data_IF_676338690631
#
_entry.id   IF_676338690631
#
_cell.length_a   1.000
_cell.length_b   1.000
_cell.length_c   1.000
_cell.angle_alpha   90.00
_cell.angle_beta   90.00
_cell.angle_gamma   90.00
#
_symmetry.space_group_name_H-M   'P 1'
#
loop_
_entity.id
_entity.type
_entity.pdbx_description
1 polymer ?
#
# COMPACT_ATOMS: atom_id res chain seq x y z
N UNK A 1 -83.64 -48.78 12.30
CA UNK A 1 -83.59 -47.78 13.17
C UNK A 1 -81.58 -47.28 13.06
N UNK A 2 -81.67 -45.85 12.93
CA UNK A 2 -80.19 -45.03 13.62
C UNK A 2 -79.08 -45.52 13.04
N UNK A 3 -78.94 -44.59 11.78
CA UNK A 3 -77.54 -44.32 11.61
C UNK A 3 -77.03 -43.56 12.79
N UNK A 4 -75.45 -44.07 12.97
CA UNK A 4 -74.95 -42.41 13.98
C UNK A 4 -73.25 -42.59 13.52
N UNK A 5 -72.96 -41.78 13.02
CA UNK A 5 -71.76 -41.38 12.03
C UNK A 5 -70.95 -41.02 13.09
N UNK A 6 -69.68 -41.27 13.37
CA UNK A 6 -68.57 -40.34 14.32
C UNK A 6 -67.33 -40.33 13.31
N UNK A 7 -66.99 -39.17 12.45
CA UNK A 7 -65.69 -38.63 11.88
C UNK A 7 -65.14 -38.59 12.72
N UNK A 8 -63.78 -38.79 12.97
CA UNK A 8 -62.51 -38.54 13.57
C UNK A 8 -61.77 -37.65 13.20
N UNK A 9 -61.31 -36.52 13.27
CA UNK A 9 -60.82 -35.42 12.11
C UNK A 9 -59.27 -35.72 12.24
N UNK A 10 -58.30 -35.65 10.93
CA UNK A 10 -56.83 -35.79 11.11
C UNK A 10 -56.75 -34.17 10.89
N UNK A 11 -56.27 -33.60 11.77
CA UNK A 11 -55.50 -32.39 12.32
C UNK A 11 -54.48 -32.61 10.48
N UNK A 12 -55.48 -30.96 9.72
CA UNK A 12 -54.25 -30.57 8.83
C UNK A 12 -52.89 -30.29 9.81
N UNK A 13 -52.05 -30.71 9.29
CA UNK A 13 -50.70 -30.37 9.94
C UNK A 13 -50.27 -29.05 8.52
N UNK A 14 -50.59 -27.55 8.93
CA UNK A 14 -50.24 -26.44 8.57
C UNK A 14 -49.28 -26.28 8.08
N UNK A 15 -48.22 -26.82 6.98
CA UNK A 15 -46.49 -26.65 6.45
C UNK A 15 -46.87 -25.00 6.05
N UNK A 16 -46.03 -24.21 7.15
CA UNK A 16 -45.67 -22.58 6.40
C UNK A 16 -44.46 -22.98 6.46
N UNK A 17 -44.69 -22.75 5.01
CA UNK A 17 -43.33 -22.94 4.67
C UNK A 17 -43.36 -20.57 3.99
N UNK A 18 -42.29 -20.09 4.02
CA UNK A 18 -41.94 -18.31 4.12
C UNK A 18 -41.60 -18.40 2.90
N UNK A 19 -42.07 -17.51 2.22
CA UNK A 19 -41.73 -17.18 1.19
C UNK A 19 -40.74 -17.89 0.04
N UNK A 20 -41.41 -18.67 -1.17
CA UNK A 20 -40.61 -18.72 -2.19
C UNK A 20 -41.71 -18.16 -3.13
N UNK A 21 -41.83 -17.49 -3.77
CA UNK A 21 -42.58 -16.85 -5.07
C UNK A 21 -42.93 -18.52 -5.97
N UNK A 22 -44.51 -18.66 -6.05
CA UNK A 22 -45.30 -19.41 -7.21
C UNK A 22 -44.34 -21.02 -7.26
N UNK A 23 -44.48 -21.47 -6.19
CA UNK A 23 -44.14 -23.05 -6.25
C UNK A 23 -45.70 -23.28 -6.98
N UNK A 24 -45.73 -24.34 -7.79
CA UNK A 24 -46.56 -24.72 -8.99
C UNK A 24 -47.70 -25.30 -8.16
N UNK A 25 -48.93 -24.80 -7.57
CA UNK A 25 -50.18 -25.45 -7.77
C UNK A 25 -50.10 -27.14 -7.77
N UNK A 26 -49.63 -27.36 -8.92
CA UNK A 26 -49.77 -28.98 -9.32
C UNK A 26 -48.60 -29.79 -7.93
N UNK A 27 -47.66 -29.20 -7.86
CA UNK A 27 -46.01 -29.23 -6.68
C UNK A 27 -47.11 -29.92 -5.34
N UNK A 28 -47.76 -28.65 -5.35
CA UNK A 28 -48.70 -28.93 -3.76
C UNK A 28 -49.80 -29.34 -3.96
N UNK A 29 -50.35 -29.97 -4.71
CA UNK A 29 -51.65 -30.86 -5.18
C UNK A 29 -50.84 -32.33 -5.34
N UNK A 30 -49.75 -32.66 -6.11
CA UNK A 30 -49.10 -33.86 -5.86
C UNK A 30 -48.11 -34.40 -4.25
N UNK A 31 -47.87 -33.36 -3.48
CA UNK A 31 -47.53 -33.24 -2.09
C UNK A 31 -49.00 -34.26 -0.98
N UNK A 32 -50.06 -33.58 -1.44
CA UNK A 32 -51.49 -33.64 -0.46
C UNK A 32 -52.51 -35.09 -1.02
N UNK A 33 -51.62 -36.37 -1.51
CA UNK A 33 -52.52 -37.45 -1.13
C UNK A 33 -52.49 -38.32 -0.12
N UNK A 34 -54.19 -38.54 0.13
CA UNK A 34 -53.43 -39.43 1.73
C UNK A 34 -52.49 -40.76 1.87
N UNK A 35 -51.52 -40.57 1.32
CA UNK A 35 -50.66 -41.83 0.83
C UNK A 35 -49.07 -41.73 1.27
N UNK A 36 -48.67 -41.10 1.83
CA UNK A 36 -47.41 -41.23 2.14
C UNK A 36 -47.32 -41.34 3.39
N UNK A 37 -45.52 -42.32 3.37
CA UNK A 37 -45.15 -42.92 4.87
C UNK A 37 -44.71 -41.50 5.33
N UNK A 38 -44.31 -41.78 6.90
CA UNK A 38 -43.76 -40.72 8.02
C UNK A 38 -42.01 -40.42 7.05
N UNK A 39 -41.64 -41.55 6.18
CA UNK A 39 -40.02 -41.46 6.26
C UNK A 39 -40.33 -40.68 4.64
N UNK A 40 -40.90 -40.06 3.88
CA UNK A 40 -40.96 -39.18 2.92
C UNK A 40 -41.07 -37.65 3.20
N UNK A 41 -41.48 -37.82 4.19
CA UNK A 41 -41.79 -36.33 5.05
C UNK A 41 -40.06 -36.26 5.56
N UNK A 42 -39.94 -37.11 6.37
CA UNK A 42 -38.92 -37.18 7.21
C UNK A 42 -37.51 -36.95 6.04
N UNK A 43 -37.33 -37.70 5.08
CA UNK A 43 -36.39 -37.46 3.73
C UNK A 43 -36.71 -35.98 3.12
N UNK A 44 -37.62 -35.83 3.40
CA UNK A 44 -37.98 -34.03 2.64
C UNK A 44 -37.40 -33.04 4.07
N UNK A 45 -37.81 -33.05 5.01
CA UNK A 45 -37.23 -32.89 5.97
C UNK A 45 -35.84 -32.81 6.76
N UNK A 46 -34.95 -33.74 5.84
CA UNK A 46 -33.92 -34.09 6.23
C UNK A 46 -32.73 -33.18 5.64
N UNK A 47 -33.60 -33.07 3.74
CA UNK A 47 -32.45 -32.58 2.60
C UNK A 47 -32.74 -30.90 3.04
N UNK A 48 -33.79 -30.75 3.88
CA UNK A 48 -33.92 -29.10 3.62
C UNK A 48 -33.38 -29.04 4.98
N UNK A 49 -32.96 -29.58 6.44
CA UNK A 49 -32.21 -29.53 7.95
C UNK A 49 -30.75 -29.43 7.39
N UNK A 50 -30.50 -30.33 6.46
CA UNK A 50 -28.79 -30.51 6.01
C UNK A 50 -28.61 -29.39 4.71
N UNK A 51 -29.17 -28.78 3.92
CA UNK A 51 -29.53 -27.44 2.99
C UNK A 51 -29.10 -26.04 4.47
N UNK A 52 -30.18 -25.97 4.79
CA UNK A 52 -29.83 -25.08 5.90
C UNK A 52 -28.90 -25.08 6.93
N UNK A 53 -28.03 -26.42 7.30
CA UNK A 53 -26.88 -26.21 8.37
C UNK A 53 -26.08 -26.18 7.64
N UNK A 54 -25.80 -26.47 6.34
CA UNK A 54 -24.83 -25.81 5.57
C UNK A 54 -25.19 -25.09 5.41
N UNK A 55 -25.30 -24.07 5.05
CA UNK A 55 -25.76 -22.64 4.66
C UNK A 55 -25.36 -22.12 5.97
N UNK A 56 -25.50 -22.30 7.33
CA UNK A 56 -25.30 -21.52 8.49
C UNK A 56 -24.13 -22.21 8.60
N UNK A 57 -23.41 -22.84 8.54
CA UNK A 57 -22.24 -23.50 8.70
C UNK A 57 -21.29 -22.58 7.80
N UNK A 58 -21.63 -22.17 6.25
CA UNK A 58 -20.29 -21.65 4.94
C UNK A 58 -20.16 -20.40 6.09
N UNK A 59 -21.80 -19.54 6.23
CA UNK A 59 -21.83 -17.98 7.15
C UNK A 59 -20.55 -17.76 7.95
N UNK A 60 -20.88 -18.87 9.14
CA UNK A 60 -20.11 -19.44 10.35
C UNK A 60 -18.67 -18.94 9.57
N UNK A 61 -18.09 -19.98 8.83
CA UNK A 61 -16.98 -19.87 8.39
C UNK A 61 -16.59 -19.01 7.85
N UNK A 62 -17.26 -17.93 6.95
CA UNK A 62 -17.17 -17.07 6.26
C UNK A 62 -16.67 -15.67 7.59
N UNK A 63 -17.71 -15.44 8.46
CA UNK A 63 -18.01 -14.39 9.37
C UNK A 63 -16.07 -14.65 10.44
N UNK A 64 -16.04 -16.28 10.61
CA UNK A 64 -14.78 -16.37 11.61
C UNK A 64 -13.47 -16.08 10.35
N UNK A 65 -13.39 -15.96 8.89
CA UNK A 65 -12.64 -15.63 8.06
C UNK A 65 -12.96 -13.69 7.94
N UNK A 66 -13.35 -12.93 8.81
CA UNK A 66 -13.51 -11.71 8.42
C UNK A 66 -15.06 -10.90 8.03
N UNK A 67 -15.33 -11.65 6.78
CA UNK A 67 -16.61 -11.47 6.00
C UNK A 67 -17.72 -11.34 6.81
N UNK A 68 -17.94 -9.69 7.14
CA UNK A 68 -19.12 -9.69 7.95
C UNK A 68 -20.23 -9.09 6.93
N UNK A 69 -20.10 -9.25 5.52
CA UNK A 69 -21.40 -8.61 4.84
C UNK A 69 -22.20 -9.71 4.41
N UNK A 70 -21.81 -10.86 5.00
CA UNK A 70 -23.09 -11.97 4.92
C UNK A 70 -23.85 -12.27 5.71
N UNK A 71 -25.34 -12.92 5.79
CA UNK A 71 -25.93 -13.49 7.23
C UNK A 71 -26.52 -15.01 6.53
N UNK A 72 -27.39 -15.89 7.57
CA UNK A 72 -27.73 -16.97 7.25
C UNK A 72 -28.57 -16.81 6.29
N UNK A 73 -29.16 -15.35 6.32
CA UNK A 73 -30.43 -15.08 5.24
C UNK A 73 -30.02 -14.56 4.08
N UNK A 74 -28.88 -14.52 3.58
CA UNK A 74 -28.09 -13.79 2.20
C UNK A 74 -28.33 -14.97 1.18
N UNK A 75 -28.68 -14.35 0.30
CA UNK A 75 -28.90 -14.97 -0.86
C UNK A 75 -27.89 -15.99 -1.46
N UNK A 76 -27.67 -17.17 -2.29
CA UNK A 76 -26.69 -18.01 -2.13
C UNK A 76 -25.50 -17.20 -3.17
N UNK A 77 -26.08 -16.44 -4.69
CA UNK A 77 -25.14 -15.67 -5.21
C UNK A 77 -24.47 -14.93 -4.33
N UNK A 78 -25.24 -13.84 -3.12
CA UNK A 78 -23.91 -13.35 -2.25
C UNK A 78 -23.49 -13.85 -1.43
N UNK A 79 -23.32 -14.80 -1.17
CA UNK A 79 -22.87 -16.04 -0.67
C UNK A 79 -21.62 -16.54 -1.22
N UNK A 80 -21.58 -17.13 -2.55
CA UNK A 80 -20.72 -17.14 -3.78
C UNK A 80 -19.93 -16.15 -3.64
N UNK A 81 -20.13 -14.73 -3.68
CA UNK A 81 -19.50 -13.95 -4.04
C UNK A 81 -18.47 -13.17 -2.94
N UNK A 82 -18.74 -13.58 -2.10
CA UNK A 82 -18.44 -13.55 -0.71
C UNK A 82 -17.16 -14.12 -0.51
N UNK A 83 -17.35 -15.64 -0.85
CA UNK A 83 -16.60 -16.52 -1.08
C UNK A 83 -15.70 -16.79 -1.78
N UNK A 84 -15.93 -15.93 -2.97
CA UNK A 84 -14.91 -15.85 -4.49
C UNK A 84 -14.01 -14.21 -3.91
N UNK A 85 -14.48 -13.45 -3.01
CA UNK A 85 -13.38 -12.16 -2.64
C UNK A 85 -13.43 -12.34 -0.97
N UNK A 86 -13.08 -14.02 -0.51
CA UNK A 86 -12.51 -14.62 0.49
C UNK A 86 -11.03 -14.19 -0.26
N UNK A 87 -10.17 -13.25 0.22
CA UNK A 87 -8.71 -13.56 -0.03
C UNK A 87 -8.38 -14.85 1.06
N UNK A 88 -8.26 -15.94 0.07
CA UNK A 88 -7.40 -17.10 0.92
C UNK A 88 -5.97 -16.42 1.32
N UNK A 89 -6.17 -16.26 2.52
CA UNK A 89 -5.21 -16.22 3.51
C UNK A 89 -3.45 -16.28 2.45
N UNK A 90 -3.23 -15.14 1.72
CA UNK A 90 -2.02 -15.50 1.48
C UNK A 90 -1.46 -14.62 2.72
N UNK A 91 -0.37 -15.75 3.48
CA UNK A 91 0.58 -14.64 4.01
C UNK A 91 1.29 -14.63 3.04
N UNK A 92 1.13 -12.62 2.34
CA UNK A 92 1.48 -11.91 1.94
C UNK A 92 3.29 -12.76 2.29
N UNK A 93 4.10 -13.31 1.76
CA UNK A 93 5.46 -13.16 1.55
C UNK A 93 6.00 -11.65 1.66
N UNK A 94 6.09 -11.14 2.82
CA UNK A 94 6.99 -9.33 2.57
C UNK A 94 8.10 -9.94 2.07
N UNK A 95 8.43 -9.11 1.06
CA UNK A 95 9.65 -9.22 0.65
C UNK A 95 10.49 -7.33 0.97
N UNK A 96 11.56 -7.44 1.37
CA UNK A 96 12.19 -6.67 1.55
C UNK A 96 13.66 -6.78 1.04
N UNK A 97 13.78 -5.79 -0.51
CA UNK A 97 14.91 -5.87 -1.36
C UNK A 97 16.16 -5.19 -0.78
N UNK A 98 17.35 -5.34 -0.38
CA UNK A 98 18.62 -4.14 -0.08
C UNK A 98 19.17 -4.46 -0.85
N UNK A 99 19.65 -3.41 -2.09
CA UNK A 99 20.71 -3.30 -2.79
C UNK A 99 22.03 -2.71 -2.03
N UNK A 100 23.40 -3.05 -2.84
CA UNK A 100 24.73 -2.33 -2.23
C UNK A 100 24.56 -2.01 -0.87
N UNK A 101 24.47 -3.38 0.22
CA UNK A 101 24.84 -3.25 1.36
C UNK A 101 26.21 -3.62 1.69
N UNK A 102 26.73 -2.17 2.28
CA UNK A 102 28.42 -2.38 2.58
C UNK A 102 28.46 -3.19 4.22
N UNK A 103 28.51 -3.83 4.90
CA UNK A 103 28.88 -4.31 5.75
C UNK A 103 29.76 -5.42 5.80
N UNK A 104 30.41 -5.20 7.38
CA UNK A 104 31.48 -6.46 7.75
C UNK A 104 31.36 -6.47 9.33
N UNK A 105 32.01 -7.59 9.66
CA UNK A 105 31.56 -7.93 11.14
C UNK A 105 31.89 -7.03 12.28
N UNK A 106 32.90 -5.97 11.58
CA UNK A 106 33.81 -4.88 12.28
C UNK A 106 32.19 -3.66 12.12
N UNK A 107 31.81 -3.88 11.10
CA UNK A 107 31.03 -2.51 10.72
C UNK A 107 29.70 -3.00 10.16
N UNK A 108 28.25 -3.92 11.10
CA UNK A 108 27.45 -4.30 10.22
C UNK A 108 26.19 -2.82 10.12
N UNK A 109 25.81 -3.41 8.90
CA UNK A 109 24.46 -2.73 8.62
C UNK A 109 23.08 -3.72 8.74
N UNK A 110 22.33 -2.09 9.50
CA UNK A 110 20.92 -2.58 9.52
C UNK A 110 19.85 -2.20 9.40
N UNK A 111 18.59 -2.62 9.47
CA UNK A 111 17.40 -2.32 8.58
C UNK A 111 16.74 -2.64 9.34
N UNK A 112 15.68 -1.97 10.26
CA UNK A 112 14.15 -1.98 10.61
C UNK A 112 13.18 -1.83 9.78
N UNK A 113 12.12 -3.18 9.71
CA UNK A 113 11.22 -3.63 8.83
C UNK A 113 9.75 -3.05 9.83
N UNK A 114 9.48 -2.22 9.83
CA UNK A 114 7.72 -2.40 10.27
C UNK A 114 6.94 -3.17 9.75
N UNK A 115 6.16 -4.14 10.65
CA UNK A 115 5.36 -5.73 10.39
C UNK A 115 3.96 -4.77 10.51
N UNK A 116 3.90 -3.66 11.03
CA UNK A 116 2.83 -2.79 10.33
C UNK A 116 1.44 -3.47 11.79
N UNK A 117 2.03 -4.77 13.04
CA UNK A 117 1.19 -5.55 13.47
C UNK A 117 2.05 -5.97 14.66
N UNK A 118 1.66 -6.16 15.85
CA UNK A 118 2.61 -7.04 16.67
C UNK A 118 2.76 -8.16 16.45
N UNK A 119 3.89 -8.93 16.50
CA UNK A 119 3.86 -10.19 16.22
C UNK A 119 4.77 -10.72 17.69
N UNK A 120 4.15 -12.24 17.95
CA UNK A 120 5.13 -13.04 18.42
C UNK A 120 5.84 -13.87 17.86
N UNK A 121 7.30 -13.66 18.37
CA UNK A 121 8.23 -14.37 18.19
C UNK A 121 8.55 -15.44 17.38
N UNK A 122 7.49 -16.24 17.83
CA UNK A 122 6.71 -18.12 17.61
C UNK A 122 6.53 -18.30 16.01
N UNK A 123 5.62 -17.10 16.03
CA UNK A 123 4.98 -16.50 14.41
C UNK A 123 6.10 -16.00 13.72
N UNK A 124 6.83 -15.58 13.77
CA UNK A 124 7.71 -14.81 12.45
C UNK A 124 8.49 -15.92 12.01
N UNK A 125 8.18 -16.13 10.60
CA UNK A 125 9.13 -16.93 9.96
C UNK A 125 10.26 -16.14 8.44
N UNK A 126 11.19 -15.96 8.62
CA UNK A 126 11.83 -15.37 7.79
C UNK A 126 13.55 -15.99 7.12
N UNK A 127 13.20 -15.90 5.85
CA UNK A 127 14.24 -16.06 4.90
C UNK A 127 15.40 -14.70 4.64
N UNK A 128 16.86 -14.91 4.48
CA UNK A 128 17.85 -13.70 3.90
C UNK A 128 17.96 -14.34 2.50
N UNK A 129 17.93 -13.88 1.10
CA UNK A 129 18.81 -14.52 0.16
C UNK A 129 19.86 -13.47 0.05
N UNK A 130 20.92 -14.27 -0.54
CA UNK A 130 21.91 -13.62 -1.15
C UNK A 130 22.08 -13.59 -2.91
N UNK A 131 21.93 -12.23 -3.47
CA UNK A 131 21.60 -12.36 -5.05
C UNK A 131 23.12 -12.56 -5.34
N UNK A 132 23.75 -13.49 -6.55
CA UNK A 132 25.17 -13.07 -7.00
C UNK A 132 24.50 -13.61 -8.25
N UNK A 133 25.35 -12.14 -9.24
CA UNK A 133 25.11 -12.02 -10.73
C UNK A 133 25.98 -12.96 -11.70
N UNK A 134 25.41 -13.00 -12.09
CA UNK A 134 25.67 -14.23 -13.55
C UNK A 134 25.00 -14.37 -14.39
N UNK A 135 25.36 -14.83 -15.55
CA UNK A 135 24.73 -15.05 -17.06
C UNK A 135 23.73 -16.01 -17.14
N UNK A 136 22.96 -16.78 -15.99
CA UNK A 136 22.20 -17.09 -16.21
C UNK A 136 21.17 -16.91 -15.32
N UNK A 137 19.94 -16.63 -15.73
CA UNK A 137 18.39 -16.52 -15.31
C UNK A 137 18.30 -15.14 -14.88
N UNK A 138 17.29 -14.51 -15.65
CA UNK A 138 16.50 -13.26 -15.24
C UNK A 138 15.66 -13.36 -14.19
N UNK A 139 15.87 -12.12 -13.33
CA UNK A 139 15.04 -12.17 -11.67
C UNK A 139 14.76 -11.02 -11.55
N UNK A 140 13.12 -10.84 -11.61
CA UNK A 140 12.71 -9.81 -11.65
C UNK A 140 12.48 -9.32 -10.22
N UNK A 141 13.06 -8.01 -9.82
CA UNK A 141 13.26 -7.24 -8.61
C UNK A 141 12.35 -5.97 -8.87
N UNK A 142 11.87 -5.93 -7.47
CA UNK A 142 11.39 -4.42 -6.81
C UNK A 142 12.00 -3.79 -5.67
N UNK A 143 13.09 -2.69 -5.91
CA UNK A 143 13.54 -2.04 -4.77
C UNK A 143 12.64 -0.82 -3.93
N UNK A 144 12.31 -0.80 -3.31
CA UNK A 144 11.51 0.32 -2.54
C UNK A 144 12.55 1.16 -1.98
N UNK A 145 12.83 2.34 -2.74
CA UNK A 145 13.44 3.48 -1.60
C UNK A 145 12.90 4.18 -1.30
N UNK A 146 13.42 4.04 0.21
CA UNK A 146 11.95 5.53 1.61
C UNK A 146 12.82 6.97 1.12
N UNK A 147 11.96 7.12 0.58
CA UNK A 147 11.87 8.54 0.84
C UNK A 147 12.97 9.53 1.62
N UNK A 148 13.12 9.36 2.60
CA UNK A 148 13.35 9.43 3.76
C UNK A 148 14.96 9.06 4.32
N UNK A 149 14.99 7.81 4.15
CA UNK A 149 16.59 7.35 4.76
C UNK A 149 18.00 7.67 3.37
N UNK A 150 17.64 7.74 2.47
CA UNK A 150 19.03 7.57 1.81
C UNK A 150 19.21 8.74 0.47
N UNK A 151 18.09 10.05 0.58
CA UNK A 151 18.00 10.92 -0.41
C UNK A 151 18.81 12.40 0.61
N UNK A 152 19.47 12.71 0.43
CA UNK A 152 20.38 14.31 0.85
C UNK A 152 19.68 15.23 -0.55
N UNK A 153 18.53 15.73 -0.19
CA UNK A 153 17.94 16.88 -0.91
C UNK A 153 18.95 18.09 -0.77
N UNK A 154 18.54 19.12 -1.34
CA UNK A 154 19.10 20.76 -1.20
C UNK A 154 18.54 21.22 0.04
N UNK A 155 19.01 21.76 0.69
CA UNK A 155 18.78 21.63 2.36
C UNK A 155 17.38 23.24 2.04
N UNK A 156 16.40 22.68 3.28
CA UNK A 156 15.69 24.43 4.15
C UNK A 156 14.50 23.57 3.77
N UNK A 157 13.43 22.74 2.83
CA UNK A 157 12.04 23.30 2.25
C UNK A 157 10.98 22.09 2.53
N UNK A 158 11.87 20.71 3.03
CA UNK A 158 10.99 19.33 3.25
C UNK A 158 11.95 18.64 4.27
N UNK A 159 10.51 17.83 4.85
CA UNK A 159 10.28 17.20 5.85
C UNK A 159 10.19 15.87 5.39
N UNK A 160 10.41 15.14 6.52
CA UNK A 160 10.56 13.51 6.48
C UNK A 160 10.13 12.84 7.36
N UNK A 161 9.09 12.02 7.47
CA UNK A 161 8.43 11.62 8.84
C UNK A 161 7.97 9.91 8.39
N UNK A 162 8.40 9.64 7.46
CA UNK A 162 8.25 8.18 6.26
C UNK A 162 7.50 9.05 5.34
N UNK A 163 7.36 10.49 4.82
CA UNK A 163 6.70 10.26 3.89
C UNK A 163 7.53 12.17 3.63
N UNK A 164 8.25 12.35 1.85
CA UNK A 164 8.69 13.53 1.64
C UNK A 164 8.02 14.25 1.37
N UNK A 165 7.52 15.76 1.98
CA UNK A 165 6.68 16.49 1.63
C UNK A 165 7.32 18.57 1.97
N UNK A 166 6.94 19.25 1.40
CA UNK A 166 7.47 20.62 1.79
C UNK A 166 7.09 20.51 3.01
N UNK A 167 8.29 21.79 3.66
CA UNK A 167 7.25 22.70 5.26
C UNK A 167 6.11 23.71 4.92
N UNK A 168 5.07 23.20 5.53
CA UNK A 168 4.08 24.29 5.27
C UNK A 168 4.07 24.81 6.24
N UNK A 169 4.56 24.52 7.69
CA UNK A 169 4.43 25.46 8.77
C UNK A 169 5.68 26.16 9.01
N UNK A 170 5.39 27.35 9.89
CA UNK A 170 6.31 27.76 10.97
C UNK A 170 5.55 27.86 12.01
N UNK A 171 6.35 27.16 13.11
CA UNK A 171 5.82 26.69 14.52
C UNK A 171 6.55 28.41 15.20
N UNK A 172 6.23 28.79 16.35
CA UNK A 172 6.32 29.74 16.80
C UNK A 172 6.22 29.56 18.10
N UNK A 173 7.19 28.41 18.84
CA UNK A 173 6.95 28.97 20.62
C UNK A 173 7.08 30.56 21.07
N UNK A 174 6.49 30.70 22.16
CA UNK A 174 6.48 32.22 22.61
C UNK A 174 8.04 33.13 22.49
N UNK A 175 7.76 33.51 21.69
CA UNK A 175 8.92 34.65 21.45
C UNK A 175 8.98 35.48 21.72
N UNK A 176 8.95 36.21 23.34
CA UNK A 176 8.88 37.19 24.14
C UNK A 176 7.65 38.18 24.59
N UNK A 177 7.16 38.24 25.56
CA UNK A 177 6.47 39.24 26.06
C UNK A 177 6.72 40.54 26.01
N UNK A 178 6.26 41.05 24.65
CA UNK A 178 6.40 42.59 24.93
C UNK A 178 5.17 43.13 25.76
N UNK A 179 4.66 43.78 26.89
CA UNK A 179 3.14 43.66 27.74
C UNK A 179 2.62 45.10 26.88
N UNK A 180 2.23 44.96 25.68
CA UNK A 180 1.24 46.13 25.17
C UNK A 180 -0.14 46.43 25.61
N UNK A 181 0.48 46.30 27.04
CA UNK A 181 -1.25 46.41 27.82
C UNK A 181 -2.53 44.72 28.33
N UNK A 182 -3.27 45.12 27.37
CA UNK A 182 -4.27 43.87 27.86
C UNK A 182 -3.84 42.86 26.62
N UNK A 183 -3.67 43.39 25.88
CA UNK A 183 -3.23 42.56 23.82
C UNK A 183 -1.52 42.10 24.06
N UNK A 184 -1.35 40.63 24.14
CA UNK A 184 -0.44 39.90 23.20
C UNK A 184 0.01 40.17 21.61
N UNK A 185 1.22 40.85 21.72
CA UNK A 185 1.56 41.16 20.06
C UNK A 185 2.85 40.11 19.70
N UNK A 186 2.69 39.33 18.20
CA UNK A 186 3.73 38.39 18.00
C UNK A 186 4.10 38.88 16.45
N UNK A 187 5.49 38.66 16.32
CA UNK A 187 6.01 39.61 15.19
C UNK A 187 6.59 37.80 14.21
N UNK A 188 6.71 37.72 13.06
CA UNK A 188 7.04 36.79 12.98
C UNK A 188 8.00 37.38 11.51
N UNK A 189 8.55 36.74 11.20
CA UNK A 189 9.69 36.88 10.02
C UNK A 189 9.36 35.80 9.38
N UNK A 190 8.95 35.56 7.92
CA UNK A 190 8.70 34.57 6.90
C UNK A 190 9.60 34.74 5.44
N UNK A 191 10.69 34.01 5.47
CA UNK A 191 12.06 34.14 4.72
C UNK A 191 11.05 34.29 3.16
N UNK A 192 10.98 34.96 2.60
CA UNK A 192 10.60 35.33 1.31
C UNK A 192 11.47 34.74 -0.02
N UNK A 193 12.48 34.41 0.66
CA UNK A 193 13.34 32.85 -0.72
C UNK A 193 12.96 31.60 -0.17
N UNK A 194 12.42 31.31 1.07
CA UNK A 194 11.52 29.94 0.64
C UNK A 194 9.98 29.90 0.62
N UNK A 195 9.38 31.12 0.74
CA UNK A 195 7.87 31.15 0.76
C UNK A 195 6.96 32.09 -0.12
N UNK A 196 6.33 31.81 -0.50
CA UNK A 196 5.37 32.99 -1.56
C UNK A 196 4.45 33.96 -0.69
N UNK A 197 4.00 33.33 0.42
CA UNK A 197 2.80 33.98 1.22
C UNK A 197 2.07 33.46 2.24
N UNK A 198 1.78 33.90 3.43
CA UNK A 198 0.64 33.29 4.96
C UNK A 198 -0.06 32.81 3.83
N UNK A 199 -1.03 31.93 4.62
CA UNK A 199 -1.67 31.30 4.41
C UNK A 199 -3.31 31.27 5.20
N UNK A 200 -2.33 30.90 6.18
CA UNK A 200 -3.63 30.71 7.64
C UNK A 200 -2.94 31.15 9.12
N UNK A 201 -3.33 31.52 9.60
CA UNK A 201 -2.75 31.96 11.14
C UNK A 201 -3.78 30.77 11.98
N UNK A 202 -3.36 30.22 13.00
CA UNK A 202 -4.05 29.76 13.63
C UNK A 202 -3.13 29.34 15.53
N UNK A 203 -4.00 29.35 16.53
CA UNK A 203 -3.35 29.91 17.78
C UNK A 203 -4.09 28.72 19.07
N UNK A 204 -3.23 28.28 19.79
CA UNK A 204 -3.64 27.68 20.95
C UNK A 204 -2.86 28.33 22.29
N UNK A 205 -3.45 27.63 23.17
CA UNK A 205 -3.04 28.01 24.50
C UNK A 205 -1.04 28.38 24.97
N UNK A 206 -0.65 27.90 23.87
CA UNK A 206 0.69 27.63 24.05
C UNK A 206 1.59 28.17 22.81
N UNK A 207 0.75 28.22 21.64
CA UNK A 207 1.58 28.47 20.01
C UNK A 207 0.43 29.02 19.56
N UNK A 208 1.23 30.13 18.65
CA UNK A 208 0.98 29.80 17.29
C UNK A 208 1.26 29.26 15.70
N UNK A 209 0.46 28.88 15.35
CA UNK A 209 0.91 28.33 13.75
C UNK A 209 0.59 29.06 12.54
N UNK A 210 1.82 29.48 12.21
CA UNK A 210 1.28 30.09 11.04
C UNK A 210 1.73 29.33 9.35
N UNK A 211 0.58 29.27 9.10
CA UNK A 211 0.62 28.46 7.55
C UNK A 211 0.93 28.65 6.45
N UNK A 212 2.24 28.85 5.69
CA UNK A 212 2.89 29.38 5.01
C UNK A 212 2.99 28.42 3.50
N UNK A 213 3.06 29.21 2.25
CA UNK A 213 2.74 28.70 1.26
C UNK A 213 4.59 28.53 0.34
N UNK A 214 5.30 27.44 0.20
CA UNK A 214 6.00 27.36 -0.34
C UNK A 214 6.17 27.77 -1.46
N UNK A 215 7.69 28.69 -1.96
CA UNK A 215 7.82 28.75 -3.38
C UNK A 215 7.59 27.44 -4.36
N UNK A 216 7.11 27.70 -5.37
CA UNK A 216 7.76 26.91 -6.67
C UNK A 216 8.79 26.36 -6.49
N UNK A 217 9.40 25.22 -6.10
CA UNK A 217 10.79 24.73 -6.28
C UNK A 217 10.31 23.45 -6.92
N UNK A 218 12.13 22.98 -7.79
CA UNK A 218 12.84 21.86 -7.54
C UNK A 218 12.99 21.15 -6.74
N UNK A 219 13.02 19.97 -6.58
CA UNK A 219 13.59 19.43 -5.46
C UNK A 219 14.59 17.95 -6.03
N UNK A 220 15.56 18.40 -6.10
CA UNK A 220 16.81 17.20 -6.63
C UNK A 220 17.72 16.19 -5.34
N UNK A 221 17.18 15.13 -5.90
CA UNK A 221 17.99 14.05 -5.30
C UNK A 221 19.23 14.57 -5.53
N UNK A 222 20.15 14.27 -4.35
CA UNK A 222 21.71 14.61 -4.26
C UNK A 222 22.66 13.69 -4.76
N UNK A 223 22.02 12.46 -4.65
CA UNK A 223 22.94 11.07 -5.14
C UNK A 223 21.75 10.75 -6.34
N UNK A 224 22.54 9.55 -6.54
CA UNK A 224 21.82 8.62 -7.97
C UNK A 224 21.52 7.09 -7.26
N UNK A 225 20.36 6.60 -7.51
CA UNK A 225 19.96 5.49 -7.79
C UNK A 225 21.11 4.83 -8.91
N UNK A 226 21.78 3.37 -8.02
CA UNK A 226 22.71 2.92 -9.34
C UNK A 226 22.04 1.92 -9.71
N UNK A 227 22.07 1.45 -11.05
CA UNK A 227 21.26 0.38 -11.72
C UNK A 227 22.11 -0.22 -12.91
N UNK A 228 23.86 -0.29 -12.20
CA UNK A 228 24.72 -0.67 -12.68
C UNK A 228 24.52 -2.21 -13.27
N UNK A 229 23.73 -3.00 -11.80
CA UNK A 229 23.44 -4.62 -12.41
C UNK A 229 22.22 -4.83 -12.73
N UNK A 230 21.50 -3.75 -13.66
CA UNK A 230 20.13 -4.42 -14.20
C UNK A 230 20.12 -4.06 -15.08
N UNK A 231 19.48 -5.38 -15.94
CA UNK A 231 19.52 -6.02 -17.47
C UNK A 231 18.47 -5.03 -18.04
N UNK A 232 16.76 -4.95 -17.51
CA UNK A 232 16.01 -4.55 -17.77
C UNK A 232 15.31 -3.06 -16.77
N UNK A 233 15.35 -2.17 -16.90
CA UNK A 233 14.34 -1.03 -15.93
C UNK A 233 13.06 -1.67 -16.92
N UNK A 234 12.24 -1.75 -16.03
CA UNK A 234 10.76 -2.46 -16.07
C UNK A 234 9.32 -1.38 -15.30
N UNK A 235 9.85 -0.79 -14.53
CA UNK A 235 8.64 0.36 -14.13
C UNK A 235 9.58 1.02 -13.11
N UNK A 236 8.87 2.45 -12.78
CA UNK A 236 9.49 3.59 -11.83
C UNK A 236 7.66 3.90 -11.46
N UNK A 237 7.80 3.12 -9.84
CA UNK A 237 5.75 3.38 -9.30
C UNK A 237 6.72 4.07 -8.62
N UNK A 238 5.95 5.34 -8.01
CA UNK A 238 5.64 6.72 -7.13
C UNK A 238 4.35 6.64 -6.55
N UNK A 239 4.30 6.52 -5.27
CA UNK A 239 3.19 6.71 -4.70
C UNK A 239 2.95 8.38 -3.76
N UNK A 240 2.65 9.14 -4.26
CA UNK A 240 2.69 10.94 -4.81
C UNK A 240 1.35 11.55 -4.44
N UNK A 241 0.91 12.54 -4.10
CA UNK A 241 0.25 13.50 -4.09
C UNK A 241 0.57 14.70 -4.53
N UNK A 242 0.71 15.04 -5.53
CA UNK A 242 0.20 16.89 -5.68
C UNK A 242 2.23 17.10 -6.41
N UNK A 243 2.81 16.23 -6.39
CA UNK A 243 4.06 16.22 -6.92
C UNK A 243 4.20 15.59 -9.12
N UNK A 244 4.69 16.01 -9.26
CA UNK A 244 5.10 15.99 -10.98
C UNK A 244 6.64 15.75 -11.02
N UNK A 245 7.19 14.85 -11.87
CA UNK A 245 8.18 14.38 -12.22
C UNK A 245 9.20 14.79 -13.21
N UNK A 246 10.52 14.54 -13.54
CA UNK A 246 11.61 14.12 -14.46
C UNK A 246 12.72 13.13 -14.00
N UNK A 247 13.20 12.72 -15.22
CA UNK A 247 14.14 11.52 -14.66
C UNK A 247 15.22 11.92 -15.09
N UNK A 248 16.70 11.31 -14.82
CA UNK A 248 17.73 11.76 -15.28
C UNK A 248 18.36 10.29 -15.64
N UNK A 249 19.18 10.12 -16.19
CA UNK A 249 19.85 9.14 -16.67
C UNK A 249 21.18 9.47 -17.16
N UNK A 250 21.76 10.85 -16.98
CA UNK A 250 23.63 11.03 -16.50
C UNK A 250 24.17 12.07 -15.27
N UNK A 251 23.68 11.28 -14.29
CA UNK A 251 24.12 11.88 -13.15
C UNK A 251 23.21 12.86 -12.62
N UNK A 252 22.66 13.41 -13.27
CA UNK A 252 21.39 14.59 -13.18
C UNK A 252 21.87 15.81 -14.28
N UNK A 253 22.90 15.67 -15.59
CA UNK A 253 23.46 16.83 -16.30
C UNK A 253 21.92 17.41 -16.78
N UNK A 254 20.96 16.34 -17.60
CA UNK A 254 19.97 16.82 -18.21
C UNK A 254 18.77 15.63 -17.46
N UNK A 255 17.56 16.40 -17.61
CA UNK A 255 16.19 15.85 -17.07
C UNK A 255 15.42 15.39 -18.61
N UNK A 256 14.79 14.23 -18.63
CA UNK A 256 13.70 14.16 -19.32
C UNK A 256 12.40 13.73 -18.69
N UNK A 257 11.80 13.83 -19.36
CA UNK A 257 10.11 13.62 -18.96
C UNK A 257 9.65 12.99 -20.18
N UNK A 258 8.74 12.01 -20.00
CA UNK A 258 7.70 11.56 -21.42
C UNK A 258 6.75 12.17 -21.47
N UNK A 259 5.93 12.49 -22.48
CA UNK A 259 4.80 13.70 -22.17
C UNK A 259 3.57 12.46 -22.96
N UNK A 260 3.72 11.26 -23.13
CA UNK A 260 2.41 10.30 -23.72
C UNK A 260 2.94 10.16 -24.87
N UNK A 261 4.33 10.43 -25.41
CA UNK A 261 4.19 10.12 -27.16
C UNK A 261 5.63 10.16 -27.32
N UNK A 262 6.71 11.16 -26.48
CA UNK A 262 8.66 10.90 -26.81
C UNK A 262 8.75 11.89 -25.89
N UNK A 263 9.91 10.92 -25.46
CA UNK A 263 10.96 11.71 -24.21
C UNK A 263 11.43 13.44 -25.09
N UNK A 264 11.48 14.04 -24.14
CA UNK A 264 11.98 15.57 -24.27
C UNK A 264 12.48 15.58 -23.27
N UNK A 265 13.51 16.90 -23.14
CA UNK A 265 14.56 17.79 -22.33
C UNK A 265 13.91 18.36 -21.59
N UNK A 266 13.87 18.70 -20.41
CA UNK A 266 13.23 20.03 -19.83
C UNK A 266 14.44 20.47 -18.48
N UNK A 267 14.58 21.64 -18.89
CA UNK A 267 15.56 22.34 -18.03
C UNK A 267 15.15 22.75 -16.59
N UNK A 268 15.75 22.09 -15.47
CA UNK A 268 15.25 22.02 -14.36
C UNK A 268 15.42 23.00 -13.48
N UNK A 269 16.54 24.54 -14.12
CA UNK A 269 16.74 25.40 -13.23
C UNK A 269 16.03 26.64 -13.95
N UNK A 270 14.65 26.31 -15.07
CA UNK A 270 13.84 27.21 -15.61
C UNK A 270 12.02 26.54 -15.03
N UNK A 271 11.97 27.27 -13.84
CA UNK A 271 11.13 27.13 -13.07
C UNK A 271 9.64 26.97 -14.04
N UNK A 272 9.77 27.89 -14.97
CA UNK A 272 8.58 27.65 -16.01
C UNK A 272 8.47 26.81 -16.82
N UNK A 273 9.59 26.05 -17.38
CA UNK A 273 9.86 24.75 -17.95
C UNK A 273 9.48 24.12 -17.17
N UNK A 274 9.98 24.00 -15.94
CA UNK A 274 9.69 22.63 -15.34
C UNK A 274 8.16 22.80 -14.75
N UNK A 275 7.18 23.94 -14.69
CA UNK A 275 5.46 24.19 -14.32
C UNK A 275 5.00 23.43 -15.54
N UNK A 276 5.45 23.41 -17.16
CA UNK A 276 4.64 22.80 -17.90
C UNK A 276 4.89 21.78 -18.85
N UNK A 277 6.07 21.21 -18.11
CA UNK A 277 7.06 20.18 -18.62
C UNK A 277 6.85 18.67 -18.03
N UNK A 278 7.09 18.91 -16.67
CA UNK A 278 7.28 17.91 -15.75
C UNK A 278 6.00 16.75 -15.69
N UNK A 279 6.27 15.69 -15.79
CA UNK A 279 5.48 14.46 -15.75
C UNK A 279 4.80 14.05 -14.79
N UNK A 280 3.44 13.74 -14.72
CA UNK A 280 2.06 13.34 -13.85
C UNK A 280 2.51 12.45 -13.01
N UNK A 281 2.44 11.85 -12.03
CA UNK A 281 2.48 10.37 -11.27
C UNK A 281 2.05 9.33 -12.67
N UNK A 282 1.02 9.52 -13.20
CA UNK A 282 0.37 8.52 -13.93
C UNK A 282 1.08 7.91 -14.83
N UNK A 283 1.71 9.21 -15.99
CA UNK A 283 2.26 9.10 -16.64
C UNK A 283 3.44 8.35 -16.68
N UNK A 284 4.28 8.76 -15.37
CA UNK A 284 5.58 8.24 -14.87
C UNK A 284 5.03 6.55 -14.59
N UNK A 285 4.33 5.88 -13.73
CA UNK A 285 4.07 5.17 -13.32
C UNK A 285 3.59 3.83 -14.38
N UNK A 286 2.92 5.11 -15.51
CA UNK A 286 2.59 3.70 -16.74
C UNK A 286 3.87 3.88 -18.14
N UNK A 287 4.82 3.88 -17.56
CA UNK A 287 5.90 3.96 -18.63
C UNK A 287 6.30 2.55 -18.60
N UNK A 288 6.56 1.99 -19.87
CA UNK A 288 6.66 0.66 -20.20
C UNK A 288 8.70 0.46 -20.46
N UNK A 289 8.49 -0.68 -20.03
CA UNK A 289 9.93 -0.91 -20.30
C UNK A 289 10.93 -0.67 -21.21
N UNK A 290 9.92 -0.80 -22.47
CA UNK A 290 10.93 -0.11 -23.65
C UNK A 290 11.37 1.65 -24.01
N UNK A 291 10.12 1.91 -23.38
CA UNK A 291 10.25 3.59 -23.34
C UNK A 291 11.24 3.62 -22.25
N UNK A 292 10.91 3.05 -20.69
CA UNK A 292 12.07 3.45 -20.04
C UNK A 292 13.70 3.16 -20.68
N UNK A 293 14.24 2.11 -21.46
CA UNK A 293 15.03 1.69 -22.07
C UNK A 293 15.48 2.50 -23.05
N UNK A 294 14.62 3.49 -23.84
CA UNK A 294 15.07 4.34 -24.54
C UNK A 294 15.46 5.51 -23.80
N UNK A 295 14.64 6.07 -22.72
CA UNK A 295 15.42 7.54 -21.85
C UNK A 295 17.11 6.59 -21.01
N UNK A 296 16.98 5.25 -20.73
CA UNK A 296 18.10 5.11 -20.14
C UNK A 296 19.14 4.90 -21.10
N UNK A 297 19.39 4.68 -21.82
CA UNK A 297 20.30 4.59 -23.18
C UNK A 297 21.55 3.68 -22.49
N UNK A 298 21.52 2.59 -22.18
CA UNK A 298 22.66 1.86 -21.68
C UNK A 298 22.89 2.52 -20.12
N UNK A 299 22.41 3.77 -19.74
CA UNK A 299 22.83 4.16 -18.51
C UNK A 299 22.92 3.69 -17.03
N UNK A 300 23.72 3.41 -16.25
CA UNK A 300 23.96 2.94 -14.77
C UNK A 300 23.43 4.07 -13.95
N UNK A 301 23.04 4.94 -14.03
CA UNK A 301 22.49 5.90 -13.07
C UNK A 301 21.09 6.06 -13.25
N UNK A 302 20.50 6.49 -12.14
CA UNK A 302 19.17 6.95 -12.40
C UNK A 302 18.69 8.22 -11.32
N UNK A 303 18.17 9.24 -11.82
CA UNK A 303 17.69 10.27 -10.29
C UNK A 303 16.87 10.88 -10.93
N UNK A 304 15.70 11.39 -10.08
CA UNK A 304 14.42 11.69 -10.03
C UNK A 304 14.71 13.05 -9.29
N UNK A 305 14.09 13.84 -10.62
CA UNK A 305 13.71 15.20 -9.96
C UNK A 305 12.08 15.29 -9.37
N UNK A 306 11.97 15.93 -8.71
CA UNK A 306 10.72 16.07 -7.51
C UNK A 306 9.85 17.31 -8.24
N UNK A 307 8.75 17.97 -8.43
CA UNK A 307 8.42 19.49 -8.51
C UNK A 307 6.87 19.29 -7.83
N UNK A 308 6.67 19.90 -6.77
CA UNK A 308 5.55 20.47 -6.34
C UNK A 308 5.14 21.72 -6.04
N UNK A 309 3.79 21.90 -6.59
CA UNK A 309 3.20 23.33 -6.81
C UNK A 309 1.69 23.18 -5.70
N UNK A 310 1.90 24.56 -4.74
CA UNK A 310 1.06 24.62 -4.26
C UNK A 310 0.43 25.57 -3.85
N UNK A 311 -1.02 25.18 -3.58
CA UNK A 311 -1.93 27.00 -3.80
C UNK A 311 -2.36 27.37 -2.83
N UNK A 312 -2.68 26.24 -1.56
CA UNK A 312 -2.54 26.50 -0.13
C UNK A 312 -2.07 25.96 0.71
N UNK A 313 -1.23 25.94 2.05
CA UNK A 313 -0.87 25.17 2.70
C UNK A 313 -1.66 23.76 3.38
N UNK A 314 -2.56 23.78 2.55
CA UNK A 314 -3.30 22.46 3.50
C UNK A 314 -3.54 21.74 2.40
N UNK A 315 -3.18 21.82 0.82
CA UNK A 315 -3.25 21.21 -0.21
C UNK A 315 -1.95 19.91 0.11
N UNK A 316 -2.72 18.96 -0.08
CA UNK A 316 -1.31 17.57 0.25
C UNK A 316 -0.69 17.56 -1.42
N UNK A 317 0.77 17.11 -0.56
CA UNK A 317 1.95 17.46 -1.25
C UNK A 317 3.39 16.09 -0.97
N UNK A 318 3.23 15.48 -1.25
CA UNK A 318 4.11 14.29 -0.72
C UNK A 318 4.27 13.42 -1.21
N UNK A 319 5.30 12.50 -1.31
CA UNK A 319 6.16 11.25 -1.56
C UNK A 319 6.15 10.26 -0.49
N UNK A 320 5.57 9.62 -0.60
CA UNK A 320 5.06 8.33 0.40
C UNK A 320 6.09 6.91 0.03
N UNK A 321 6.20 7.19 -1.44
CA UNK A 321 7.15 5.78 -1.43
C UNK A 321 7.36 5.54 -3.25
N UNK A 322 9.31 5.43 -3.36
CA UNK A 322 9.66 4.93 -4.73
C UNK A 322 9.67 3.58 -4.77
N UNK A 323 9.38 2.79 -5.76
CA UNK A 323 9.58 2.03 -5.98
C UNK A 323 10.15 1.75 -7.61
N UNK A 324 11.41 1.19 -7.81
CA UNK A 324 12.16 0.89 -9.37
C UNK A 324 11.76 -0.88 -9.27
N UNK A 325 11.52 -1.13 -10.61
CA UNK A 325 11.53 -2.36 -11.10
C UNK A 325 12.03 -2.81 -12.01
N UNK A 326 12.42 -3.95 -11.86
CA UNK A 326 13.69 -4.37 -13.23
C UNK A 326 14.08 -6.07 -13.39
N UNK A 327 14.69 -5.98 -14.15
CA UNK A 327 15.24 -7.43 -13.96
C UNK A 327 16.74 -7.43 -14.44
N UNK A 328 17.32 -8.48 -13.42
CA UNK A 328 18.66 -8.50 -13.39
C UNK A 328 18.70 -10.13 -13.55
N UNK A 329 20.05 -10.16 -14.03
CA UNK A 329 20.70 -11.43 -14.56
C UNK A 329 21.90 -12.02 -13.54
N UNK A 330 21.01 -12.93 -12.83
CA UNK A 330 22.11 -13.70 -11.76
C UNK A 330 21.25 -14.75 -10.98
N UNK A 331 21.49 -15.00 -9.77
CA UNK A 331 20.51 -16.12 -8.93
C UNK A 331 20.44 -15.78 -7.64
N UNK A 332 19.20 -15.72 -6.78
CA UNK A 332 19.40 -15.90 -5.20
C UNK A 332 19.75 -17.53 -5.13
N UNK A 333 20.42 -17.46 -3.81
CA UNK A 333 20.79 -18.47 -2.75
C UNK A 333 20.43 -18.39 -1.48
N UNK A 334 20.57 -19.28 -0.70
CA UNK A 334 20.16 -18.76 0.91
C UNK A 334 21.52 -18.04 1.26
N UNK A 335 21.53 -17.10 2.13
CA UNK A 335 22.79 -16.42 2.58
C UNK A 335 23.20 -17.00 3.82
N UNK A 336 24.46 -17.46 3.80
CA UNK A 336 24.99 -18.19 4.77
C UNK A 336 24.40 -17.74 6.33
N UNK A 337 24.03 -18.56 7.34
CA UNK A 337 23.72 -17.43 8.92
C UNK A 337 24.93 -16.94 9.56
N UNK A 338 25.74 -17.10 9.15
CA UNK A 338 26.89 -16.30 9.55
C UNK A 338 26.83 -14.69 9.36
N UNK A 339 26.24 -14.70 8.41
CA UNK A 339 26.20 -13.33 7.32
C UNK A 339 25.04 -12.50 7.93
N UNK A 340 24.38 -12.60 8.68
CA UNK A 340 23.06 -11.39 9.21
C UNK A 340 22.75 -12.81 10.54
N UNK A 341 22.05 -11.66 10.86
CA UNK A 341 21.12 -12.10 12.09
C UNK A 341 19.50 -11.19 12.37
N UNK A 342 19.11 -11.62 13.38
CA UNK A 342 17.59 -10.38 13.52
C UNK A 342 17.22 -10.67 14.82
N UNK A 343 16.55 -9.84 14.99
CA UNK A 343 15.58 -9.51 16.33
C UNK A 343 14.40 -8.50 16.06
N UNK A 344 13.39 -9.39 17.01
CA UNK A 344 12.20 -8.35 16.96
C UNK A 344 12.14 -7.23 18.24
N UNK A 345 12.14 -5.79 18.00
CA UNK A 345 12.23 -4.68 18.88
C UNK A 345 11.38 -5.25 20.15
N UNK A 346 11.44 -4.34 21.32
CA UNK A 346 10.78 -4.63 22.06
C UNK A 346 8.81 -3.67 21.85
N UNK A 347 8.86 -3.14 20.71
CA UNK A 347 8.00 -2.80 20.61
C UNK A 347 6.72 -3.82 19.48
N UNK A 348 7.22 -4.97 19.85
CA UNK A 348 7.21 -6.40 18.83
C UNK A 348 6.27 -6.05 17.43
N UNK A 349 7.16 -4.67 16.89
CA UNK A 349 6.19 -4.27 15.36
C UNK A 349 7.20 -3.97 14.86
N UNK A 350 8.40 -4.03 15.39
CA UNK A 350 9.76 -3.49 14.50
C UNK A 350 10.59 -5.02 14.53
N UNK A 351 11.12 -5.70 13.41
CA UNK A 351 11.97 -6.60 13.15
C UNK A 351 13.10 -5.53 12.17
N UNK A 352 13.96 -6.14 13.11
CA UNK A 352 15.67 -5.18 13.17
C UNK A 352 16.54 -6.86 12.06
N UNK A 353 17.21 -5.93 10.82
CA UNK A 353 17.91 -7.30 10.04
C UNK A 353 18.94 -7.37 10.19
N UNK A 354 20.34 -7.51 10.74
CA UNK A 354 21.37 -6.85 10.49
C UNK A 354 22.26 -8.12 9.58
N UNK A 355 23.38 -7.28 8.65
CA UNK A 355 24.10 -7.90 7.59
C UNK A 355 25.50 -7.79 8.35
N UNK A 356 26.33 -8.61 8.15
CA UNK A 356 27.73 -8.76 8.33
C UNK A 356 28.89 -9.15 7.43
N UNK A 357 28.50 -8.90 6.59
CA UNK A 357 28.92 -9.35 4.66
C UNK A 357 28.51 -7.95 3.85
N UNK A 358 28.87 -7.29 2.65
CA UNK A 358 28.58 -7.12 2.03
C UNK A 358 27.82 -7.82 0.79
N UNK A 359 26.52 -7.48 -0.13
CA UNK A 359 25.88 -8.11 -0.94
C UNK A 359 24.78 -7.31 -1.03
N UNK A 360 23.88 -8.07 -2.25
CA UNK A 360 22.36 -7.76 -2.47
C UNK A 360 21.76 -8.78 -1.70
N UNK A 361 20.70 -8.06 -0.79
CA UNK A 361 20.05 -8.88 0.04
C UNK A 361 18.12 -9.08 -0.62
N UNK A 362 17.90 -9.81 -0.18
CA UNK A 362 15.92 -9.91 -0.19
C UNK A 362 15.87 -10.67 1.21
N UNK A 363 15.07 -10.48 1.43
CA UNK A 363 14.42 -10.59 3.40
C UNK A 363 12.93 -10.85 3.02
N UNK A 364 12.70 -12.07 3.01
CA UNK A 364 11.45 -12.96 3.04
C UNK A 364 10.44 -12.97 4.34
N UNK A 365 9.55 -12.25 4.92
CA UNK A 365 8.94 -12.35 5.94
C UNK A 365 7.37 -12.53 5.87
N UNK A 366 6.98 -13.32 7.13
CA UNK A 366 5.77 -13.15 7.44
C UNK A 366 5.29 -13.37 8.75
#
# INVERSE_FOLDING_TARGET
>A
MNKVVLQEDLEKVDLKIGDLGNLDTKLLEALNTESKSIDCVNALNEVFQCGNNAKSDIVTALIAKGCTSVTVDSNWPDIITAIKNLTVGTSNIRQLLKQAVTASSSSPYSVNINLGRTVDNLLLALAVLTFTEGAKGLVKNIDTFDSGANYTFAAGSLNFDGKMYPANNINISWISDSDVGINKCYEVEIDETLYKTRDAISQNDTQVTIGVIPKDQVILSKNDIDISAIVNLTGIVLNSVGFKFALSFDNGTTYQVFDGTSWKTVDVNNIDDVKANFMAQSILNGLTAAQLATARNSSNSLRIAYYCKQTYSTDACYVDQTDVKYDESGTYSITPQANWSYKLLDDKQTLQVTFYASGVYTVNYV
#
